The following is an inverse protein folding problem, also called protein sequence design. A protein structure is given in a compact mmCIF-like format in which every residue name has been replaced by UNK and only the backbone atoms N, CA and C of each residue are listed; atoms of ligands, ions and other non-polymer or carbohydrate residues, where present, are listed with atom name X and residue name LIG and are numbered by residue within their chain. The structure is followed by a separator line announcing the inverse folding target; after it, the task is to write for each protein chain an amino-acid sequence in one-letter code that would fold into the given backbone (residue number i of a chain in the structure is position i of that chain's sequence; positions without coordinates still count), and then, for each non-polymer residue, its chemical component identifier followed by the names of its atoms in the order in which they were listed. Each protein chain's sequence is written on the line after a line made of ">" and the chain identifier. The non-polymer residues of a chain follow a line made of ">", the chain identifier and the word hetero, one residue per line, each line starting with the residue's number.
data_IF_819514461503
#
_entry.id   IF_819514461503
#
_cell.length_a   1.000
_cell.length_b   1.000
_cell.length_c   1.000
_cell.angle_alpha   90.00
_cell.angle_beta   90.00
_cell.angle_gamma   90.00
#
_symmetry.space_group_name_H-M   'P 1'
#
loop_
_entity.id
_entity.type
_entity.pdbx_description
1 polymer ?
#
# COMPACT_ATOMS: atom_id res chain seq x y z
N UNK A 1 3.01 -2.83 -24.23
CA UNK A 1 3.11 -4.73 -24.19
C UNK A 1 1.87 -5.17 -23.28
N UNK A 2 0.81 -5.88 -24.29
CA UNK A 2 -0.15 -6.11 -23.60
C UNK A 2 -0.01 -7.19 -22.47
N UNK A 3 0.59 -7.45 -20.90
CA UNK A 3 0.55 -8.11 -20.32
C UNK A 3 -0.42 -9.26 -20.57
N UNK A 4 -0.26 -10.71 -20.70
CA UNK A 4 -1.15 -11.72 -21.13
C UNK A 4 -1.55 -11.99 -19.29
N UNK A 5 -2.89 -11.72 -18.81
CA UNK A 5 -3.07 -11.23 -17.31
C UNK A 5 -3.69 -12.80 -17.07
N UNK A 6 -3.54 -13.67 -18.05
CA UNK A 6 -3.53 -15.26 -17.83
C UNK A 6 -2.78 -15.64 -16.28
N UNK A 7 -1.35 -14.98 -16.90
CA UNK A 7 -0.26 -15.50 -16.24
C UNK A 7 0.18 -14.83 -14.65
N UNK A 8 -0.26 -13.71 -14.07
CA UNK A 8 -0.58 -13.14 -13.16
C UNK A 8 -1.38 -14.09 -11.51
N UNK A 9 -0.13 -14.42 -10.89
CA UNK A 9 -0.35 -15.24 -10.21
C UNK A 9 -0.91 -14.04 -8.84
N UNK A 10 -2.27 -14.28 -8.25
CA UNK A 10 -2.66 -13.57 -7.03
C UNK A 10 -1.86 -14.72 -5.71
N UNK A 11 -0.76 -13.97 -5.39
CA UNK A 11 0.29 -14.52 -3.84
C UNK A 11 0.25 -13.33 -3.22
N UNK A 12 -0.34 -13.15 -1.72
CA UNK A 12 0.15 -12.54 -0.84
C UNK A 12 1.12 -13.29 0.02
N UNK A 13 2.32 -12.82 0.73
CA UNK A 13 3.44 -12.91 1.16
C UNK A 13 2.94 -12.68 2.69
N UNK A 14 3.34 -14.20 3.38
CA UNK A 14 3.13 -14.37 4.95
C UNK A 14 4.14 -13.27 5.14
N UNK A 15 5.15 -13.15 4.94
CA UNK A 15 6.38 -12.72 5.45
C UNK A 15 7.43 -11.90 4.44
N UNK A 16 7.98 -10.25 4.95
CA UNK A 16 9.27 -10.41 4.05
C UNK A 16 10.35 -9.84 5.31
N UNK A 17 11.41 -10.62 4.51
CA UNK A 17 12.64 -10.62 5.05
C UNK A 17 13.15 -9.16 5.14
N UNK A 18 13.54 -8.07 5.72
CA UNK A 18 14.62 -7.35 5.35
C UNK A 18 15.90 -7.73 6.19
N UNK A 19 17.08 -6.77 6.20
CA UNK A 19 18.48 -7.19 7.32
C UNK A 19 18.02 -6.41 8.57
N UNK A 20 17.24 -5.38 8.64
CA UNK A 20 16.79 -4.71 9.89
C UNK A 20 15.67 -4.81 10.12
N UNK A 21 14.49 -5.33 9.61
CA UNK A 21 13.23 -5.61 10.05
C UNK A 21 12.85 -7.10 9.38
N UNK A 22 11.65 -7.78 10.16
CA UNK A 22 10.84 -8.25 9.93
C UNK A 22 9.30 -8.21 9.61
N UNK A 23 8.79 -8.53 8.20
CA UNK A 23 6.91 -8.52 8.55
C UNK A 23 6.19 -9.52 8.24
N UNK A 24 5.30 -9.35 8.96
CA UNK A 24 4.44 -10.58 9.19
C UNK A 24 3.20 -10.54 9.04
N UNK A 25 2.39 -11.01 7.97
CA UNK A 25 1.12 -10.36 7.64
C UNK A 25 0.19 -10.99 9.03
N UNK A 26 -0.97 -10.40 9.74
CA UNK A 26 -1.57 -10.26 10.71
C UNK A 26 -3.15 -10.98 9.75
N UNK A 27 -3.02 -11.37 8.89
CA UNK A 27 -4.27 -12.14 7.73
C UNK A 27 -4.62 -13.18 8.26
N UNK A 28 -5.81 -13.46 8.28
CA UNK A 28 -6.42 -14.88 8.81
C UNK A 28 -6.50 -16.05 7.53
N UNK A 29 -6.69 -16.63 7.60
CA UNK A 29 -6.69 -17.64 6.12
C UNK A 29 -7.67 -17.53 5.31
N UNK A 30 -8.92 -17.19 6.38
CA UNK A 30 -9.88 -17.03 5.96
C UNK A 30 -9.77 -15.62 5.22
N UNK A 31 -9.48 -14.66 5.66
CA UNK A 31 -9.44 -13.54 4.66
C UNK A 31 -8.22 -13.35 3.42
N UNK A 32 -7.30 -14.13 3.48
CA UNK A 32 -6.55 -14.26 2.87
C UNK A 32 -7.06 -14.95 1.65
N UNK A 33 -7.88 -15.91 1.22
CA UNK A 33 -8.39 -16.58 0.22
C UNK A 33 -9.57 -15.86 -0.16
N UNK A 34 -10.71 -14.48 0.72
CA UNK A 34 -10.96 -13.28 -0.11
C UNK A 34 -10.77 -12.76 -0.34
N UNK A 35 -9.06 -11.78 -0.37
CA UNK A 35 -8.55 -11.21 -1.16
C UNK A 35 -7.73 -12.03 -1.94
N UNK A 36 -8.05 -13.14 -1.90
CA UNK A 36 -7.22 -13.49 -3.26
C UNK A 36 -8.32 -13.46 -4.37
N UNK A 37 -9.04 -14.05 -4.32
CA UNK A 37 -10.69 -13.57 -4.70
C UNK A 37 -10.92 -12.81 -5.21
N UNK A 38 -10.80 -11.60 -4.29
CA UNK A 38 -11.34 -10.10 -4.57
C UNK A 38 -10.02 -9.75 -5.64
N UNK A 39 -8.83 -9.89 -5.59
CA UNK A 39 -7.64 -9.69 -6.33
C UNK A 39 -7.97 -10.61 -7.68
N UNK A 40 -8.16 -11.86 -8.12
CA UNK A 40 -8.38 -12.09 -8.78
C UNK A 40 -9.37 -11.56 -9.81
N UNK A 41 -10.44 -11.04 -9.39
CA UNK A 41 -11.71 -10.01 -10.00
C UNK A 41 -11.03 -9.14 -10.29
N UNK A 42 -10.05 -8.09 -9.78
CA UNK A 42 -9.89 -7.05 -10.02
C UNK A 42 -8.87 -7.78 -11.47
N UNK A 43 -7.92 -8.59 -11.29
CA UNK A 43 -7.64 -8.38 -12.70
C UNK A 43 -8.24 -9.04 -13.35
N UNK A 44 -9.21 -9.61 -13.17
CA UNK A 44 -10.31 -9.69 -14.78
C UNK A 44 -10.72 -8.44 -15.35
N UNK A 45 -11.52 -7.64 -14.11
CA UNK A 45 -12.64 -6.35 -14.64
C UNK A 45 -12.70 -5.35 -13.93
N UNK A 46 -10.98 -4.98 -13.15
CA UNK A 46 -10.77 -3.49 -12.37
C UNK A 46 -11.46 -3.79 -11.27
N UNK A 47 -11.61 -2.43 -10.32
CA UNK A 47 -11.83 -1.80 -9.17
C UNK A 47 -13.70 -2.19 -9.16
N UNK A 48 -14.06 -2.21 -10.58
CA UNK A 48 -15.70 -2.34 -10.71
C UNK A 48 -16.08 -3.88 -10.71
N UNK A 49 -15.09 -4.91 -10.85
CA UNK A 49 -15.31 -6.29 -11.03
C UNK A 49 -15.43 -6.61 -9.37
N UNK A 50 -14.70 -5.84 -8.31
CA UNK A 50 -14.16 -6.26 -6.69
C UNK A 50 -15.63 -5.72 -6.15
N UNK A 51 -16.22 -4.56 -6.63
CA UNK A 51 -17.14 -3.80 -5.71
C UNK A 51 -18.25 -4.97 -6.28
N UNK A 52 -18.55 -5.46 -7.23
CA UNK A 52 -19.50 -5.76 -7.74
C UNK A 52 -19.67 -7.75 -7.01
N UNK A 53 -18.19 -8.05 -6.52
CA UNK A 53 -18.47 -9.25 -6.38
C UNK A 53 -18.64 -9.15 -4.94
N UNK A 54 -18.36 -7.86 -4.09
CA UNK A 54 -18.67 -7.70 -2.71
C UNK A 54 -20.00 -7.48 -2.39
N UNK A 55 -20.90 -7.04 -3.77
CA UNK A 55 -22.15 -6.94 -3.61
C UNK A 55 -23.13 -7.85 -3.99
N UNK A 56 -22.68 -8.99 -4.38
CA UNK A 56 -23.64 -10.25 -4.96
C UNK A 56 -22.95 -10.97 -3.92
N UNK A 57 -21.38 -11.50 -3.26
CA UNK A 57 -21.33 -12.60 -2.71
C UNK A 57 -21.58 -12.36 -0.97
N UNK A 58 -22.33 -12.89 -0.34
CA UNK A 58 -22.47 -12.53 1.02
C UNK A 58 -21.20 -13.07 1.49
N UNK A 59 -20.38 -13.57 1.77
CA UNK A 59 -18.88 -14.08 1.77
C UNK A 59 -18.01 -12.66 1.89
N UNK A 60 -18.46 -11.75 1.25
CA UNK A 60 -17.83 -10.97 1.04
C UNK A 60 -18.45 -9.74 2.37
N UNK A 61 -19.20 -9.37 3.27
CA UNK A 61 -20.01 -8.67 3.47
C UNK A 61 -19.29 -7.75 4.21
N UNK A 62 -18.20 -8.61 5.18
CA UNK A 62 -16.97 -8.36 6.57
C UNK A 62 -16.88 -7.26 5.34
N UNK A 63 -15.77 -7.07 4.45
CA UNK A 63 -15.30 -6.21 3.32
C UNK A 63 -16.48 -4.81 3.13
N UNK A 64 -17.46 -5.02 3.12
CA UNK A 64 -18.28 -4.06 2.66
C UNK A 64 -19.03 -3.31 3.91
N UNK A 65 -18.51 -3.96 4.69
CA UNK A 65 -19.10 -2.92 6.41
C UNK A 65 -17.83 -2.27 6.61
N UNK A 66 -16.62 -2.80 6.71
CA UNK A 66 -15.54 -1.92 6.65
C UNK A 66 -15.32 -0.69 6.08
N UNK A 67 -16.35 -0.32 5.26
CA UNK A 67 -16.59 0.98 4.28
C UNK A 67 -15.32 0.83 3.02
N UNK A 68 -15.13 -0.34 2.75
CA UNK A 68 -14.81 -0.64 1.05
C UNK A 68 -13.23 -0.15 1.30
N UNK A 69 -12.51 -0.11 2.50
CA UNK A 69 -11.42 0.90 2.73
C UNK A 69 -10.34 -0.76 2.40
N UNK A 70 -10.96 -1.87 2.53
CA UNK A 70 -9.74 -3.12 2.47
C UNK A 70 -9.91 -3.40 0.52
N UNK A 71 -10.98 -2.70 0.25
CA UNK A 71 -10.85 -3.25 -1.43
C UNK A 71 -9.78 -2.29 -2.48
N UNK A 72 -9.32 -1.02 -1.23
CA UNK A 72 -8.57 -0.25 -1.55
C UNK A 72 -7.40 -0.83 -1.42
N UNK A 73 -6.82 -1.31 0.02
CA UNK A 73 -5.52 -2.15 0.43
C UNK A 73 -5.54 -3.42 -0.70
N UNK A 74 -6.93 -3.88 -0.93
CA UNK A 74 -5.89 -5.04 -2.34
C UNK A 74 -5.87 -4.36 -3.46
N UNK A 75 -6.62 -3.86 -3.61
CA UNK A 75 -6.16 -2.69 -5.07
C UNK A 75 -4.60 -2.14 -5.23
N UNK A 76 -4.29 -1.68 -3.80
CA UNK A 76 -3.11 -1.39 -4.16
C UNK A 76 -1.35 -2.56 -3.76
N UNK A 77 -2.15 -3.69 -3.76
CA UNK A 77 -1.82 -4.77 -3.86
C UNK A 77 -1.26 -5.67 -5.05
N UNK A 78 -3.10 -5.91 -5.34
CA UNK A 78 -2.52 -6.53 -6.81
C UNK A 78 -1.93 -5.57 -7.80
N UNK A 79 -2.10 -4.21 -8.06
CA UNK A 79 -1.26 -3.23 -8.57
C UNK A 79 0.06 -3.71 -8.06
N UNK A 80 0.58 -3.57 -7.46
CA UNK A 80 2.22 -4.08 -6.83
C UNK A 80 2.70 -5.40 -7.32
N UNK A 81 1.70 -6.72 -7.27
CA UNK A 81 1.85 -7.58 -7.80
C UNK A 81 2.16 -7.85 -9.46
N UNK A 82 0.78 -7.17 -9.72
CA UNK A 82 1.20 -7.14 -11.65
C UNK A 82 2.65 -6.72 -12.06
N UNK A 83 2.98 -5.66 -10.52
CA UNK A 83 4.45 -5.09 -11.57
C UNK A 83 5.42 -5.81 -11.23
N UNK A 84 5.10 -6.97 -10.65
CA UNK A 84 6.30 -8.45 -9.97
C UNK A 84 6.96 -8.13 -8.65
N UNK A 85 5.95 -7.02 -7.71
CA UNK A 85 6.51 -7.09 -6.33
C UNK A 85 6.05 -8.11 -5.54
N UNK A 86 6.67 -8.71 -4.72
CA UNK A 86 6.29 -9.18 -3.40
C UNK A 86 5.59 -8.23 -2.51
N UNK A 87 4.07 -9.12 -1.81
CA UNK A 87 3.61 -8.04 -1.49
C UNK A 87 3.28 -8.62 0.24
N UNK A 88 3.09 -8.02 0.95
CA UNK A 88 2.65 -8.36 2.58
C UNK A 88 1.12 -7.86 3.05
N UNK A 89 0.39 -8.63 2.86
CA UNK A 89 -1.19 -7.62 3.22
C UNK A 89 -1.23 -7.47 5.04
N UNK A 90 -1.30 -6.63 5.61
CA UNK A 90 -1.78 -6.25 7.14
C UNK A 90 -0.55 -6.29 8.01
N UNK A 91 0.63 -5.93 7.01
CA UNK A 91 2.07 -6.16 7.65
C UNK A 91 2.09 -5.77 9.10
N UNK A 92 2.14 -6.57 10.09
CA UNK A 92 3.31 -5.91 11.21
C UNK A 92 4.88 -6.09 10.87
N UNK A 93 5.12 -5.13 11.85
CA UNK A 93 6.68 -4.64 12.10
C UNK A 93 7.06 -5.45 13.23
N UNK A 94 8.34 -6.10 13.13
CA UNK A 94 8.91 -6.80 14.11
C UNK A 94 9.97 -6.37 13.92
N UNK A 95 10.82 -5.40 14.71
CA UNK A 95 12.76 -4.89 14.33
C UNK A 95 12.97 -5.98 15.21
N UNK A 96 14.24 -6.44 14.11
CA UNK A 96 15.37 -7.48 14.59
C UNK A 96 16.51 -7.21 15.71
N UNK A 97 16.99 -6.11 15.52
CA UNK A 97 17.89 -5.55 16.71
C UNK A 97 17.20 -4.84 17.64
N UNK A 98 17.50 -4.86 19.27
CA UNK A 98 17.28 -3.98 20.11
C UNK A 98 18.34 -2.09 20.00
N UNK A 99 17.86 -2.11 18.70
CA UNK A 99 18.11 -0.11 18.66
C UNK A 99 16.81 0.32 19.30
N UNK A 100 17.15 1.28 20.09
CA UNK A 100 16.36 2.17 20.72
C UNK A 100 15.33 3.19 19.34
N UNK A 101 14.89 2.57 18.98
CA UNK A 101 13.79 3.56 17.89
C UNK A 101 13.51 4.90 18.68
N UNK A 102 14.23 5.70 18.34
CA UNK A 102 14.00 6.93 19.02
C UNK A 102 12.73 8.02 17.80
N UNK A 103 12.18 6.73 17.08
CA UNK A 103 10.95 7.45 16.47
C UNK A 103 9.93 6.32 17.07
N UNK A 104 8.50 7.02 16.56
CA UNK A 104 7.33 6.06 17.69
C UNK A 104 7.02 5.42 16.16
N UNK A 105 7.48 4.11 15.93
CA UNK A 105 6.57 3.57 14.52
C UNK A 105 5.55 2.86 15.08
N UNK A 106 4.10 2.87 14.64
CA UNK A 106 3.01 1.62 15.13
C UNK A 106 3.35 0.63 14.54
N UNK A 107 3.90 -0.75 15.57
CA UNK A 107 4.22 -1.71 15.48
C UNK A 107 2.86 -2.44 14.39
N UNK A 108 1.58 -1.85 15.14
CA UNK A 108 0.39 -2.18 14.61
C UNK A 108 0.36 -2.04 13.25
N UNK A 109 -0.90 -3.07 12.19
CA UNK A 109 -0.57 -3.54 11.12
C UNK A 109 -0.78 -2.62 10.01
N UNK A 110 0.20 -1.95 9.22
CA UNK A 110 -0.02 -0.97 8.03
C UNK A 110 -1.38 -1.98 6.90
N UNK A 111 -1.20 -0.60 6.11
CA UNK A 111 -2.32 -1.41 4.98
C UNK A 111 -1.62 -2.60 3.88
N UNK A 112 -0.28 -2.14 3.39
CA UNK A 112 0.24 -2.93 2.18
C UNK A 112 1.28 -2.58 3.07
N UNK A 113 2.58 -3.80 2.57
CA UNK A 113 3.90 -3.77 2.50
C UNK A 113 4.29 -4.56 0.93
N UNK A 114 5.81 -3.89 0.61
CA UNK A 114 6.47 -4.18 -0.41
C UNK A 114 7.83 -3.89 -0.32
N UNK A 115 8.88 -4.36 -1.05
CA UNK A 115 9.91 -4.51 -1.05
C UNK A 115 10.03 -2.88 -2.20
N UNK A 116 11.06 -1.96 -1.81
CA UNK A 116 11.56 -1.28 -2.70
C UNK A 116 13.16 -1.81 -3.30
N UNK A 117 13.64 -2.07 -2.47
CA UNK A 117 14.82 -3.13 -2.60
C UNK A 117 15.12 -3.92 -1.86
N UNK A 118 16.50 -5.00 -1.53
CA UNK A 118 17.14 -5.51 -0.90
C UNK A 118 16.96 -4.93 0.80
N UNK A 119 16.92 -3.97 1.04
CA UNK A 119 17.78 -3.17 2.43
C UNK A 119 16.48 -2.22 2.66
N UNK A 120 15.08 -1.63 1.99
CA UNK A 120 14.32 -0.70 1.91
C UNK A 120 12.61 -1.31 1.81
N UNK A 121 12.44 -1.33 2.78
CA UNK A 121 10.33 -1.77 2.30
C UNK A 121 9.58 -0.38 2.23
N UNK A 122 8.63 -0.26 1.59
CA UNK A 122 7.68 1.01 1.51
C UNK A 122 6.47 0.38 2.50
N UNK A 123 6.09 0.68 4.06
CA UNK A 123 4.62 0.95 4.77
C UNK A 123 4.03 1.05 3.70
N UNK A 124 2.46 1.23 3.45
CA UNK A 124 1.12 1.67 3.29
C UNK A 124 0.26 1.95 4.08
N UNK A 125 -0.20 2.53 4.36
CA UNK A 125 -1.71 3.18 4.86
C UNK A 125 -2.36 3.71 3.27
N UNK A 126 -3.35 3.20 3.18
CA UNK A 126 -4.44 3.38 2.06
C UNK A 126 -5.92 3.65 2.70
N UNK A 127 -6.22 4.78 1.43
CA UNK A 127 -7.25 5.51 1.97
C UNK A 127 -8.41 5.18 0.73
N UNK A 128 -9.41 5.16 1.13
CA UNK A 128 -10.60 5.09 -0.23
C UNK A 128 -11.45 6.57 -0.13
N UNK A 129 -11.50 7.27 -1.04
CA UNK A 129 -12.73 8.43 -0.84
C UNK A 129 -13.33 8.43 -1.92
N UNK A 130 -14.46 8.53 -1.52
CA UNK A 130 -16.18 8.71 -2.42
C UNK A 130 -16.35 9.97 -2.15
N UNK A 131 -17.15 10.38 -3.47
CA UNK A 131 -18.07 11.84 -3.57
C UNK A 131 -18.35 12.34 -2.34
N UNK A 132 -18.03 13.39 -2.19
CA UNK A 132 -18.58 14.16 -0.81
C UNK A 132 -18.11 13.76 0.36
N UNK A 133 -17.12 12.81 0.72
CA UNK A 133 -16.36 12.39 1.60
C UNK A 133 -15.52 13.04 1.79
N UNK A 134 -14.82 13.57 3.67
CA UNK A 134 -13.66 14.29 3.46
C UNK A 134 -12.60 13.24 3.50
N UNK A 135 -11.44 13.68 3.17
CA UNK A 135 -10.30 12.94 2.88
C UNK A 135 -9.97 12.28 4.37
N UNK A 136 -10.21 10.77 4.89
CA UNK A 136 -9.83 10.43 6.20
C UNK A 136 -7.93 10.85 6.79
N UNK A 137 -7.71 10.95 7.39
CA UNK A 137 -6.59 11.13 8.13
C UNK A 137 -5.65 9.53 7.92
N UNK A 138 -4.76 9.60 7.90
CA UNK A 138 -3.72 8.99 8.00
C UNK A 138 -2.63 8.60 9.20
N UNK A 139 -3.56 8.34 9.99
CA UNK A 139 -3.45 8.64 11.82
C UNK A 139 -1.99 7.91 11.91
N UNK A 140 -1.25 6.66 10.92
CA UNK A 140 0.04 6.03 11.49
C UNK A 140 1.36 7.19 10.85
N UNK A 141 1.11 7.58 9.21
CA UNK A 141 2.01 7.78 8.88
C UNK A 141 2.06 9.09 9.42
N UNK A 142 0.71 10.04 9.35
CA UNK A 142 0.72 11.06 10.06
C UNK A 142 1.61 11.22 11.56
N UNK A 143 1.35 10.47 12.19
CA UNK A 143 2.07 10.29 13.88
C UNK A 143 3.72 10.28 13.08
N UNK A 144 3.98 9.84 12.39
CA UNK A 144 5.33 9.47 11.90
C UNK A 144 5.92 10.93 11.25
N UNK A 145 5.59 11.62 10.81
CA UNK A 145 5.66 13.00 10.28
C UNK A 145 5.36 14.29 10.99
N UNK A 146 4.37 14.41 12.32
CA UNK A 146 3.89 15.45 12.84
C UNK A 146 4.65 16.15 13.56
N UNK A 147 5.82 16.01 13.77
CA UNK A 147 7.07 16.27 15.13
C UNK A 147 8.59 17.28 14.63
N UNK A 148 8.77 16.68 13.30
CA UNK A 148 9.63 16.92 12.41
C UNK A 148 9.71 17.51 11.28
N UNK A 149 10.65 18.14 10.64
CA UNK A 149 10.87 18.52 8.91
C UNK A 149 11.13 16.94 8.24
N UNK A 150 9.96 16.60 7.00
CA UNK A 150 9.69 15.67 6.22
C UNK A 150 11.04 14.62 5.90
N UNK A 151 12.04 15.73 5.34
CA UNK A 151 13.34 15.38 4.88
C UNK A 151 14.05 14.58 5.74
N UNK A 152 14.35 14.92 6.83
CA UNK A 152 15.64 14.41 8.16
C UNK A 152 14.67 13.02 8.61
N UNK A 153 13.29 13.55 8.84
CA UNK A 153 12.76 11.79 9.01
C UNK A 153 12.52 11.02 7.96
N UNK A 154 12.68 11.30 6.79
CA UNK A 154 12.65 9.87 5.91
C UNK A 154 13.91 9.18 5.80
N UNK A 155 14.73 10.68 6.00
CA UNK A 155 16.43 9.89 5.97
C UNK A 155 16.84 8.80 6.57
N UNK A 156 15.85 9.01 8.18
CA UNK A 156 16.46 8.38 9.25
C UNK A 156 15.85 7.19 8.70
N UNK A 157 14.33 6.77 8.60
CA UNK A 157 13.31 5.69 8.29
C UNK A 157 14.10 4.88 7.38
N UNK A 158 14.25 5.62 6.38
CA UNK A 158 14.84 4.91 5.04
C UNK A 158 16.50 3.88 5.73
N UNK A 159 17.58 5.17 5.80
CA UNK A 159 18.43 4.79 6.64
C UNK A 159 19.13 3.82 7.91
N UNK A 160 18.41 4.11 8.82
CA UNK A 160 18.56 3.44 9.81
C UNK A 160 17.51 2.58 9.98
N UNK A 161 16.46 2.35 9.18
CA UNK A 161 15.32 1.42 9.47
C UNK A 161 14.81 0.48 8.82
N UNK A 162 15.36 1.09 7.57
CA UNK A 162 15.53 0.15 6.43
C UNK A 162 13.80 0.19 5.93
N UNK A 163 13.17 1.67 6.22
CA UNK A 163 11.47 1.47 5.85
C UNK A 163 10.95 3.06 5.10
N UNK A 164 10.09 2.91 4.56
CA UNK A 164 9.28 4.40 3.83
C UNK A 164 7.74 4.08 4.23
N UNK A 165 7.73 4.58 5.33
CA UNK A 165 5.96 4.63 5.36
C UNK A 165 5.07 5.94 4.66
N UNK A 166 4.07 5.34 4.02
CA UNK A 166 3.56 6.56 3.39
C UNK A 166 1.85 6.42 2.99
N UNK A 167 1.52 7.73 2.59
CA UNK A 167 0.03 7.25 2.80
C UNK A 167 -0.19 6.79 1.09
N UNK A 168 -1.83 6.56 0.54
CA UNK A 168 -2.20 6.20 -0.58
C UNK A 168 -3.37 6.57 -0.60
N UNK A 169 -4.03 8.03 -1.00
CA UNK A 169 -5.44 8.29 -1.23
C UNK A 169 -5.89 7.79 -2.26
N UNK A 170 -6.90 6.88 -2.47
CA UNK A 170 -7.51 6.57 -3.94
C UNK A 170 -8.78 7.55 -3.75
N UNK A 171 -9.06 8.39 -4.77
CA UNK A 171 -10.17 9.18 -4.93
C UNK A 171 -10.64 8.39 -6.09
N UNK A 172 -11.75 8.22 -5.86
CA UNK A 172 -13.09 7.38 -7.40
C UNK A 172 -13.83 8.74 -7.95
N UNK A 173 -13.51 10.14 -7.70
CA UNK A 173 -13.82 11.02 -8.33
C UNK A 173 -13.10 12.12 -8.82
N UNK A 174 -12.94 12.52 -9.61
CA UNK A 174 -11.84 13.38 -9.90
C UNK A 174 -11.81 14.81 -9.34
N UNK A 175 -11.19 15.17 -8.10
CA UNK A 175 -11.28 16.30 -7.30
C UNK A 175 -9.64 16.55 -6.88
N UNK A 176 -9.36 17.84 -7.04
CA UNK A 176 -7.95 18.57 -6.37
C UNK A 176 -8.38 18.66 -4.99
N UNK A 177 -7.21 17.91 -4.46
CA UNK A 177 -7.32 17.61 -2.74
C UNK A 177 -5.70 18.06 -2.36
N UNK A 178 -5.46 19.45 -1.63
CA UNK A 178 -4.31 19.29 -1.16
C UNK A 178 -3.85 18.52 0.40
N UNK A 179 -2.96 17.14 -0.13
CA UNK A 179 -2.62 16.13 0.76
C UNK A 179 -1.37 16.60 1.24
N UNK A 180 -0.96 15.92 2.32
CA UNK A 180 0.41 15.73 2.66
C UNK A 180 1.62 15.97 1.95
N UNK A 181 2.79 16.15 1.84
CA UNK A 181 3.89 15.51 1.05
C UNK A 181 4.20 13.94 1.37
N UNK A 182 3.79 13.45 2.04
CA UNK A 182 3.93 11.87 2.16
C UNK A 182 2.90 10.99 1.65
N UNK A 183 1.84 11.50 0.95
CA UNK A 183 0.41 10.63 0.60
C UNK A 183 0.48 11.07 -0.86
N UNK A 184 0.37 10.26 -1.54
CA UNK A 184 0.24 9.78 -2.93
C UNK A 184 -0.76 10.17 -3.42
N UNK A 185 -1.54 11.17 -3.80
CA UNK A 185 -3.01 11.29 -4.01
C UNK A 185 -3.20 10.90 -5.88
N UNK A 186 -4.02 9.45 -5.73
CA UNK A 186 -4.49 8.91 -7.17
C UNK A 186 -5.94 9.68 -7.01
N UNK A 187 -5.86 10.48 -8.29
CA UNK A 187 -7.66 11.26 -8.32
C UNK A 187 -8.40 10.27 -9.93
N UNK A 188 -9.50 9.98 -9.51
CA UNK A 188 -10.56 10.03 -10.79
C UNK A 188 -10.16 8.77 -11.36
N UNK A 189 -9.43 7.68 -10.35
CA UNK A 189 -9.18 6.54 -10.73
C UNK A 189 -10.06 5.73 -11.63
N UNK A 190 -9.62 4.79 -12.82
CA UNK A 190 -10.73 3.82 -13.62
C UNK A 190 -11.01 3.17 -12.86
N UNK A 191 -12.22 2.44 -12.99
CA UNK A 191 -13.01 1.73 -12.63
C UNK A 191 -12.68 0.49 -13.37
N UNK A 192 -11.99 0.34 -14.43
CA UNK A 192 -11.38 -0.49 -15.19
C UNK A 192 -10.22 -1.28 -14.79
N UNK A 193 -9.74 -1.47 -15.74
CA UNK A 193 -8.44 -2.53 -14.95
C UNK A 193 -7.44 -1.12 -15.25
N UNK A 194 -7.65 -0.59 -15.94
CA UNK A 194 -6.10 0.51 -16.24
C UNK A 194 -6.19 1.41 -15.33
N UNK A 195 -7.36 1.20 -14.07
CA UNK A 195 -7.13 1.91 -12.44
C UNK A 195 -5.90 1.17 -11.73
N UNK A 196 -6.21 -0.39 -11.81
CA UNK A 196 -4.90 -1.06 -11.18
C UNK A 196 -3.49 -0.74 -11.51
N UNK A 197 -3.54 -0.33 -13.05
CA UNK A 197 -2.01 0.22 -13.65
C UNK A 197 -2.04 1.72 -13.17
N UNK A 198 -2.58 2.88 -13.15
CA UNK A 198 -2.68 3.91 -12.80
C UNK A 198 -2.28 4.02 -10.95
N UNK A 199 -2.61 3.13 -10.37
CA UNK A 199 -2.28 2.64 -8.93
C UNK A 199 -0.98 2.53 -8.94
N UNK A 200 0.15 1.56 -9.40
CA UNK A 200 0.87 1.33 -10.17
C UNK A 200 2.40 2.00 -9.89
N UNK A 201 1.60 3.09 -11.12
CA UNK A 201 1.97 4.02 -11.83
C UNK A 201 2.71 5.35 -10.55
N UNK A 202 1.36 6.08 -9.85
CA UNK A 202 1.68 6.91 -9.12
C UNK A 202 2.46 6.31 -7.81
N UNK A 203 2.31 5.10 -7.33
CA UNK A 203 3.70 4.20 -6.49
C UNK A 203 4.56 4.65 -6.92
N UNK A 204 5.08 4.02 -7.57
CA UNK A 204 6.26 3.98 -8.67
C UNK A 204 7.01 5.52 -8.67
N UNK A 205 6.02 6.39 -9.10
CA UNK A 205 6.61 7.74 -9.58
C UNK A 205 6.71 8.55 -8.35
N UNK A 206 6.41 8.46 -6.98
CA UNK A 206 6.49 8.51 -5.60
C UNK A 206 7.95 8.51 -5.30
N UNK A 207 8.17 7.01 -5.40
CA UNK A 207 9.38 6.19 -5.07
C UNK A 207 10.61 7.06 -5.74
N UNK A 208 10.43 7.17 -7.38
CA UNK A 208 11.28 7.46 -7.78
C UNK A 208 11.75 8.89 -7.18
N UNK A 209 10.74 9.54 -7.02
CA UNK A 209 10.78 11.09 -6.62
C UNK A 209 11.35 11.12 -5.38
N UNK A 210 11.53 10.24 -4.62
CA UNK A 210 12.05 9.92 -3.09
C UNK A 210 13.59 9.79 -3.20
N UNK A 211 14.22 9.34 -4.70
CA UNK A 211 15.16 8.96 -5.11
C UNK A 211 16.30 9.74 -5.18
N UNK A 212 15.36 10.93 -6.43
CA UNK A 212 15.40 12.17 -7.19
C UNK A 212 16.24 12.96 -5.79
N UNK A 213 15.26 12.75 -4.62
CA UNK A 213 15.91 14.15 -3.58
C UNK A 213 16.87 13.29 -2.43
N UNK A 214 17.20 12.01 -2.59
CA UNK A 214 18.32 11.70 -1.96
C UNK A 214 17.96 11.14 -0.67
N UNK A 215 16.53 10.69 -0.58
CA UNK A 215 15.86 10.33 0.57
C UNK A 215 16.00 8.70 0.33
N UNK A 216 15.90 8.33 -0.37
CA UNK A 216 16.39 6.87 -0.86
C UNK A 216 17.94 6.44 -1.28
N UNK A 217 18.57 5.85 -1.01
CA UNK A 217 20.13 5.66 -2.08
C UNK A 217 20.13 5.17 -3.05
N UNK A 218 20.85 5.70 -4.38
CA UNK A 218 20.69 5.54 -5.26
C UNK A 218 21.41 4.35 -5.79
N UNK A 219 21.98 3.77 -4.40
CA UNK A 219 22.88 2.34 -4.79
C UNK A 219 22.12 1.25 -4.15
N UNK A 220 21.47 0.71 -5.10
CA UNK A 220 20.87 -0.64 -4.49
C UNK A 220 20.60 -1.05 -6.17
N UNK A 221 21.23 -1.83 -6.42
CA UNK A 221 21.38 -2.65 -8.08
C UNK A 221 20.09 -2.18 -8.62
#
# INVERSE_FOLDING_TARGET
>A
MCNDLSRVTIGFKRKLENPKIRLRSKLSKRKERLYTELGRAMLRGGLQAAFKLCDQDARFREIKTSGYGEIANIAVAVAMIKRGYEVVLEPMIQIKEKREFRMSIDPGPYDVAYPINEEIVALLEVRLRRRGETAPPFGRVDKVYEERPLKPVMKTLVGDYGILPFGILINITPIKIKTPPYVVNIRGISMGREGIDEISEKIIEFVESCKERHIIPSSIP
#
